data_IF_478321876866
#
_entry.id   IF_478321876866
#
_cell.length_a   1.000
_cell.length_b   1.000
_cell.length_c   1.000
_cell.angle_alpha   90.00
_cell.angle_beta   90.00
_cell.angle_gamma   90.00
#
_symmetry.space_group_name_H-M   'P 1'
#
loop_
_entity.id
_entity.type
_entity.pdbx_description
1 polymer ?
#
# COMPACT_ATOMS: atom_id res chain seq x y z
N UNK A 1 4.44 -10.03 -17.55
CA UNK A 1 4.79 -8.97 -17.85
C UNK A 1 3.79 -7.77 -16.61
N UNK A 2 3.57 -8.70 -15.19
CA UNK A 2 2.95 -8.05 -14.46
C UNK A 2 3.20 -7.02 -13.23
N UNK A 3 4.90 -6.08 -13.75
CA UNK A 3 5.32 -5.58 -12.41
C UNK A 3 5.16 -4.62 -12.48
N UNK A 4 4.23 -3.75 -13.42
CA UNK A 4 4.29 -2.23 -13.91
C UNK A 4 3.20 -1.11 -13.18
N UNK A 5 2.03 -1.72 -12.31
CA UNK A 5 1.23 -1.30 -11.44
C UNK A 5 1.39 -1.23 -9.90
N UNK A 6 2.85 -0.93 -9.77
CA UNK A 6 3.10 -1.31 -8.38
C UNK A 6 3.11 0.36 -7.98
N UNK A 7 3.26 1.02 -6.84
CA UNK A 7 2.61 1.74 -6.18
C UNK A 7 3.50 2.00 -4.88
N UNK A 8 4.24 3.17 -4.61
CA UNK A 8 4.61 3.12 -2.86
C UNK A 8 3.61 4.30 -2.15
N UNK A 9 3.19 4.17 -1.28
CA UNK A 9 2.25 5.35 -0.71
C UNK A 9 3.32 5.46 0.34
N UNK A 10 3.63 7.07 0.87
CA UNK A 10 4.45 6.73 2.63
C UNK A 10 2.99 7.79 3.18
N UNK A 11 2.86 7.14 4.47
CA UNK A 11 1.49 7.78 5.12
C UNK A 11 1.93 8.46 6.71
N UNK A 12 1.22 8.87 7.34
CA UNK A 12 2.22 9.20 8.68
C UNK A 12 1.22 8.27 9.77
N UNK A 13 2.04 8.42 10.66
CA UNK A 13 1.49 7.27 11.58
C UNK A 13 1.23 5.12 11.05
N UNK A 14 1.57 4.54 11.95
CA UNK A 14 1.58 3.39 12.18
C UNK A 14 0.11 2.81 11.66
N UNK A 15 -0.89 3.18 11.81
CA UNK A 15 -2.18 3.13 11.83
C UNK A 15 -3.13 3.18 10.80
N UNK A 16 -3.90 2.80 10.35
CA UNK A 16 -5.34 3.12 9.79
C UNK A 16 -6.04 4.05 10.49
N UNK A 17 -7.03 4.61 9.70
CA UNK A 17 -8.21 5.36 10.48
C UNK A 17 -9.11 4.81 11.32
N UNK A 18 -9.07 3.16 11.67
CA UNK A 18 -9.92 2.17 12.20
C UNK A 18 -8.75 2.33 13.44
N UNK A 19 -7.57 2.41 13.71
CA UNK A 19 -7.04 2.17 14.67
C UNK A 19 -6.13 0.62 14.29
N UNK A 20 -6.30 -0.14 13.29
CA UNK A 20 -5.59 -1.20 13.03
C UNK A 20 -4.17 -0.61 12.47
N UNK A 21 -3.19 -1.75 12.66
CA UNK A 21 -1.76 -0.99 12.13
C UNK A 21 -2.02 -1.90 10.82
N UNK A 22 -0.84 -1.17 9.77
CA UNK A 22 -1.03 -1.29 7.92
C UNK A 22 -0.34 -3.14 8.54
N UNK A 23 -1.30 -4.10 7.60
CA UNK A 23 -0.31 -5.20 7.58
C UNK A 23 -0.14 -5.42 5.99
N UNK A 24 0.91 -6.43 5.65
CA UNK A 24 1.08 -6.82 4.34
C UNK A 24 -0.12 -8.06 3.97
N UNK A 25 -0.52 -8.30 2.65
CA UNK A 25 -1.27 -8.85 2.11
C UNK A 25 -2.66 -8.32 2.64
N UNK A 26 -2.51 -6.94 2.92
CA UNK A 26 -4.31 -6.79 3.17
C UNK A 26 -4.66 -5.83 2.12
N UNK A 27 -5.94 -6.10 1.92
CA UNK A 27 -6.42 -5.35 0.88
C UNK A 27 -7.13 -3.78 0.93
N UNK A 28 -6.33 -2.99 -0.16
CA UNK A 28 -6.62 -1.32 0.24
C UNK A 28 -7.25 -0.67 -0.86
N UNK A 29 -8.67 -0.17 -0.49
CA UNK A 29 -8.98 0.61 -1.86
C UNK A 29 -8.09 2.30 -1.92
N UNK A 30 -7.72 2.27 -2.75
CA UNK A 30 -6.73 3.61 -3.39
C UNK A 30 -7.03 4.47 -4.19
N UNK A 31 -7.31 5.84 -3.39
CA UNK A 31 -8.31 7.09 -4.47
C UNK A 31 -7.42 8.11 -4.57
N UNK A 32 -5.96 7.83 -6.02
CA UNK A 32 -5.40 8.42 -6.21
C UNK A 32 -5.88 8.88 -7.54
N UNK A 33 -6.08 10.35 -7.53
CA UNK A 33 -6.85 10.92 -9.38
C UNK A 33 -5.46 11.60 -9.94
N UNK A 34 -4.19 11.70 -9.11
CA UNK A 34 -3.37 12.00 -9.75
C UNK A 34 -2.57 10.94 -10.78
N UNK A 35 -2.44 9.81 -10.20
CA UNK A 35 -1.93 8.75 -10.34
C UNK A 35 -2.80 7.57 -11.21
N UNK A 36 -4.20 8.35 -11.47
CA UNK A 36 -5.43 7.30 -12.12
C UNK A 36 -6.39 6.47 -10.91
N UNK A 37 -5.81 6.17 -9.86
CA UNK A 37 -6.17 5.11 -9.27
C UNK A 37 -7.38 6.09 -8.84
N UNK A 38 -8.66 5.35 -9.33
CA UNK A 38 -10.27 6.16 -9.13
C UNK A 38 -10.93 4.40 -8.40
N UNK A 39 -10.57 4.95 -7.00
CA UNK A 39 -11.08 3.88 -6.16
C UNK A 39 -10.90 2.54 -6.12
N UNK A 40 -9.65 2.09 -6.86
CA UNK A 40 -8.96 0.75 -7.08
C UNK A 40 -8.30 -0.34 -5.70
N UNK A 41 -8.84 -1.14 -5.75
CA UNK A 41 -8.90 -2.03 -4.67
C UNK A 41 -7.44 -2.71 -5.16
N UNK A 42 -6.03 -2.70 -4.40
CA UNK A 42 -4.43 -2.84 -4.70
C UNK A 42 -4.35 -3.75 -3.25
N UNK A 43 -3.61 -4.45 -3.55
CA UNK A 43 -3.06 -5.35 -2.24
C UNK A 43 -1.62 -4.71 -1.78
N UNK A 44 -1.58 -4.72 -0.52
CA UNK A 44 -0.24 -4.21 0.00
C UNK A 44 0.94 -5.34 0.03
N UNK A 45 1.62 -5.30 -0.62
CA UNK A 45 2.83 -6.47 -1.17
C UNK A 45 3.43 -6.07 0.18
N UNK A 46 4.07 -4.97 0.88
CA UNK A 46 5.01 -4.84 1.65
C UNK A 46 4.82 -3.62 2.75
N UNK A 47 5.06 -3.19 3.95
CA UNK A 47 4.69 -2.43 4.83
C UNK A 47 6.14 -1.98 5.81
N UNK A 48 6.52 -1.10 5.79
CA UNK A 48 8.15 -0.53 6.38
C UNK A 48 7.71 0.85 7.31
N UNK A 49 7.76 0.26 8.68
CA UNK A 49 7.63 1.18 9.86
C UNK A 49 9.03 1.78 9.70
N UNK A 50 8.95 3.38 9.56
CA UNK A 50 10.20 4.16 10.39
C UNK A 50 9.46 4.82 11.33
N UNK A 51 10.32 5.63 12.24
CA UNK A 51 10.46 6.04 13.37
C UNK A 51 11.59 6.77 13.35
N UNK A 52 11.23 8.35 13.19
CA UNK A 52 12.71 9.38 13.26
C UNK A 52 12.01 9.93 14.28
N UNK A 53 13.01 11.28 14.52
CA UNK A 53 12.44 12.38 15.22
C UNK A 53 11.29 13.45 14.96
N UNK A 54 11.25 12.84 13.93
CA UNK A 54 9.81 14.12 12.93
C UNK A 54 8.59 12.73 13.50
N UNK A 55 8.63 12.05 14.01
CA UNK A 55 7.52 11.24 13.67
C UNK A 55 7.41 9.55 13.74
N UNK A 56 6.51 9.05 13.57
CA UNK A 56 5.78 7.65 12.45
C UNK A 56 5.76 7.93 11.06
N UNK A 57 6.12 7.29 10.46
CA UNK A 57 5.84 7.18 9.26
C UNK A 57 5.73 5.83 8.42
N UNK A 58 4.82 5.38 7.64
CA UNK A 58 4.80 4.43 7.40
C UNK A 58 4.93 4.02 5.88
N UNK A 59 5.64 3.23 5.21
CA UNK A 59 6.04 3.21 3.53
C UNK A 59 4.96 1.60 3.59
N UNK A 60 3.92 2.11 2.20
CA UNK A 60 3.09 1.33 1.89
C UNK A 60 3.24 0.78 0.73
N UNK A 61 3.60 -0.17 0.38
CA UNK A 61 3.89 -0.85 -0.99
C UNK A 61 2.84 -1.53 -1.42
N UNK A 62 1.87 -1.10 -2.49
CA UNK A 62 0.89 -1.36 -3.08
C UNK A 62 1.06 -1.73 -4.44
N UNK A 63 0.06 -2.94 -4.67
CA UNK A 63 0.33 -3.54 -6.28
C UNK A 63 -1.04 -4.39 -6.55
N UNK A 64 -1.55 -4.57 -7.53
CA UNK A 64 -2.57 -5.17 -8.39
C UNK A 64 -2.26 -6.79 -8.03
N UNK A 65 -3.49 -7.17 -6.79
CA UNK A 65 -3.44 -8.85 -6.31
C UNK A 65 -3.17 -9.56 -7.69
N UNK A 66 -3.52 -9.57 -8.76
CA UNK A 66 -3.01 -10.26 -10.18
C UNK A 66 -1.52 -9.92 -10.23
N UNK A 67 -0.85 -9.15 -10.02
CA UNK A 67 1.00 -9.25 -9.94
C UNK A 67 1.41 -10.40 -9.09
N UNK A 68 0.37 -11.02 -8.08
CA UNK A 68 1.19 -12.03 -7.27
C UNK A 68 0.46 -13.13 -7.16
N UNK A 69 -0.30 -13.59 -8.17
CA UNK A 69 -0.81 -14.93 -8.71
C UNK A 69 0.21 -15.30 -9.91
N UNK A 70 0.75 -16.69 -9.07
CA UNK A 70 2.00 -17.27 -9.76
C UNK A 70 0.51 -18.18 -10.81
N UNK A 71 1.98 -17.93 -12.18
CA UNK A 71 1.12 -18.68 -13.59
C UNK A 71 0.80 -20.39 -13.25
N UNK A 72 -0.15 -21.19 -13.46
CA UNK A 72 -0.30 -22.27 -13.18
C UNK A 72 0.65 -23.24 -13.72
#
# INVERSE_FOLDING_TARGET
AARTDETTYTVWGWRQGDDSLWQPNQRVIVCDPICGFNNRELLISEVSFTKDNNGTITELRVGPPDAYLPEP
#
